data_IF_915206333885
#
_entry.id   IF_915206333885
#
_cell.length_a   1.000
_cell.length_b   1.000
_cell.length_c   1.000
_cell.angle_alpha   90.00
_cell.angle_beta   90.00
_cell.angle_gamma   90.00
#
_symmetry.space_group_name_H-M   'P 1'
#
loop_
_entity.id
_entity.type
_entity.pdbx_description
1 polymer ?
#
# COMPACT_ATOMS: atom_id res chain seq x y z
N UNK A 1 14.20 -13.02 19.87
CA UNK A 1 13.59 -13.73 18.61
C UNK A 1 12.50 -13.26 18.49
N UNK A 2 12.09 -13.73 17.01
CA UNK A 2 10.45 -13.01 16.68
C UNK A 2 9.52 -14.37 16.26
N UNK A 3 8.70 -14.16 16.48
CA UNK A 3 7.57 -15.12 16.54
C UNK A 3 6.61 -14.39 15.44
N UNK A 4 6.75 -15.10 14.18
CA UNK A 4 6.11 -14.54 13.15
C UNK A 4 5.14 -15.20 12.30
N UNK A 5 3.69 -14.50 11.94
CA UNK A 5 2.54 -15.62 11.56
C UNK A 5 2.11 -15.14 10.62
N UNK A 6 2.21 -16.10 9.46
CA UNK A 6 1.86 -15.22 8.47
C UNK A 6 0.30 -15.61 7.61
N UNK A 7 -0.70 -14.81 7.76
CA UNK A 7 -2.31 -15.57 7.42
C UNK A 7 -2.28 -15.00 5.69
N UNK A 8 -2.75 -16.36 5.05
CA UNK A 8 -3.51 -16.14 4.19
C UNK A 8 -5.16 -16.02 4.48
N UNK A 9 -5.36 -14.75 3.97
CA UNK A 9 -7.09 -14.57 4.05
C UNK A 9 -8.23 -15.25 2.86
N UNK A 10 -8.73 -15.74 2.86
CA UNK A 10 -10.09 -15.95 2.35
C UNK A 10 -10.18 -14.61 1.32
N UNK A 11 -10.60 -14.99 -0.28
CA UNK A 11 -11.00 -14.29 -0.96
C UNK A 11 -12.28 -14.12 -0.71
N UNK A 12 -12.60 -12.42 -0.54
CA UNK A 12 -13.41 -11.67 -0.39
C UNK A 12 -14.61 -12.18 -1.36
N UNK A 13 -15.55 -12.66 -1.05
CA UNK A 13 -17.00 -12.76 -2.20
C UNK A 13 -17.12 -11.56 -3.20
N UNK A 14 -16.85 -10.47 -3.17
CA UNK A 14 -16.77 -9.33 -4.18
C UNK A 14 -15.85 -9.29 -4.93
N UNK A 15 -14.57 -9.48 -4.61
CA UNK A 15 -13.29 -9.57 -5.33
C UNK A 15 -13.47 -11.15 -6.69
N UNK A 16 -14.57 -11.67 -7.03
CA UNK A 16 -15.08 -12.50 -7.44
C UNK A 16 -15.17 -12.05 -9.36
N UNK A 17 -14.36 -11.39 -9.74
CA UNK A 17 -14.72 -11.27 -11.14
C UNK A 17 -14.22 -12.51 -12.03
N UNK A 18 -13.97 -14.15 -11.82
CA UNK A 18 -13.74 -14.78 -12.61
C UNK A 18 -14.93 -16.11 -11.85
N UNK A 19 -15.52 -15.83 -12.98
CA UNK A 19 -16.42 -17.16 -13.84
C UNK A 19 -15.80 -17.89 -14.13
N UNK A 20 -15.15 -19.04 -12.69
CA UNK A 20 -15.11 -20.51 -12.78
C UNK A 20 -15.53 -21.56 -11.88
N UNK A 21 -16.17 -22.28 -12.13
CA UNK A 21 -17.09 -23.78 -11.19
C UNK A 21 -16.00 -24.11 -10.28
N UNK A 22 -15.27 -23.82 -9.44
CA UNK A 22 -14.38 -23.99 -8.47
C UNK A 22 -15.09 -24.00 -7.26
N UNK A 23 -14.89 -24.88 -6.34
CA UNK A 23 -15.40 -24.48 -4.94
C UNK A 23 -15.06 -23.28 -4.49
N UNK A 24 -15.26 -22.40 -3.50
CA UNK A 24 -14.76 -21.32 -2.19
C UNK A 24 -13.53 -21.51 -2.42
N UNK A 25 -12.53 -20.79 -2.34
CA UNK A 25 -10.89 -20.49 -1.99
C UNK A 25 -10.93 -21.39 -1.04
N UNK A 26 -9.65 -22.58 -0.82
CA UNK A 26 -9.01 -23.30 0.01
C UNK A 26 -7.54 -22.25 0.61
N UNK A 27 -7.75 -21.66 2.31
CA UNK A 27 -6.20 -21.04 2.49
C UNK A 27 -5.23 -21.98 3.12
N UNK A 28 -5.31 -23.43 3.34
CA UNK A 28 -4.63 -24.34 3.39
C UNK A 28 -3.51 -24.69 2.49
N UNK A 29 -2.42 -25.41 2.85
CA UNK A 29 -1.29 -25.59 1.86
C UNK A 29 0.05 -25.23 1.37
N UNK A 30 -0.85 -23.59 1.71
CA UNK A 30 0.61 -22.60 0.87
C UNK A 30 1.81 -22.79 1.59
N UNK A 31 2.37 -23.13 0.81
CA UNK A 31 4.20 -22.99 1.06
C UNK A 31 4.55 -21.91 1.02
N UNK A 32 4.89 -21.25 2.04
CA UNK A 32 5.72 -19.94 2.72
C UNK A 32 6.98 -19.93 2.88
N UNK A 33 8.13 -19.18 2.42
CA UNK A 33 9.33 -19.11 2.69
C UNK A 33 9.66 -17.42 2.68
N UNK A 34 10.49 -17.48 4.07
CA UNK A 34 11.34 -16.45 4.70
C UNK A 34 12.71 -16.58 4.10
N UNK A 35 13.15 -15.75 3.65
CA UNK A 35 14.69 -15.38 3.56
C UNK A 35 14.91 -14.36 4.30
N UNK A 36 15.87 -14.21 5.40
CA UNK A 36 16.97 -13.07 5.42
C UNK A 36 17.93 -12.65 5.10
N UNK A 37 17.65 -11.37 5.11
CA UNK A 37 18.40 -10.63 3.65
C UNK A 37 19.54 -10.21 5.04
N UNK A 38 20.54 -10.16 4.24
CA UNK A 38 21.71 -9.58 4.59
C UNK A 38 21.89 -8.14 4.09
N UNK A 39 21.13 -7.23 5.19
CA UNK A 39 21.30 -5.92 5.21
C UNK A 39 22.43 -5.27 6.33
N UNK A 40 22.31 -3.81 6.57
CA UNK A 40 22.83 -2.93 7.41
C UNK A 40 22.00 -3.20 9.01
N UNK A 41 22.22 -3.47 9.92
CA UNK A 41 21.62 -3.68 11.20
C UNK A 41 20.70 -2.32 11.77
N UNK A 42 19.44 -3.40 11.74
CA UNK A 42 17.98 -2.62 11.89
C UNK A 42 17.83 -2.06 13.49
N UNK A 43 18.77 -2.13 14.20
CA UNK A 43 19.18 -1.92 15.39
C UNK A 43 19.97 0.05 15.43
N UNK A 44 20.01 -0.11 14.20
CA UNK A 44 20.31 1.56 13.78
C UNK A 44 19.14 2.23 13.20
N UNK A 45 19.43 3.69 13.19
CA UNK A 45 18.29 4.35 12.42
C UNK A 45 17.86 4.11 11.07
N UNK A 46 19.55 4.01 10.60
CA UNK A 46 19.67 3.93 8.85
C UNK A 46 19.47 2.77 8.58
N UNK A 47 19.77 2.06 9.36
CA UNK A 47 19.57 0.23 8.90
C UNK A 47 18.57 0.48 8.81
N UNK A 48 17.36 0.26 9.80
CA UNK A 48 16.27 0.25 9.96
C UNK A 48 15.44 1.17 8.41
N UNK A 49 15.83 2.52 8.63
CA UNK A 49 15.80 2.90 7.27
C UNK A 49 15.61 2.13 5.66
N UNK A 50 16.85 2.37 5.88
CA UNK A 50 17.21 1.68 4.28
C UNK A 50 16.59 -0.32 4.14
N UNK A 51 16.27 -0.50 5.58
CA UNK A 51 15.31 -2.19 5.41
C UNK A 51 14.45 -1.24 5.27
N UNK A 52 13.44 -0.50 5.50
CA UNK A 52 11.92 -0.21 5.46
C UNK A 52 11.83 0.53 3.99
N UNK A 53 12.83 0.73 3.53
CA UNK A 53 12.41 1.52 1.77
C UNK A 53 12.50 0.27 0.86
N UNK A 54 13.41 -0.92 1.38
CA UNK A 54 13.37 -1.82 0.43
C UNK A 54 12.43 -2.51 -0.51
N UNK A 55 12.41 -2.52 -1.83
CA UNK A 55 11.33 -3.24 -2.56
C UNK A 55 11.76 -4.68 -2.75
N UNK A 56 10.44 -5.26 -3.08
CA UNK A 56 11.02 -6.84 -3.19
C UNK A 56 11.98 -7.14 -4.30
N UNK A 57 11.91 -6.39 -5.23
CA UNK A 57 12.94 -6.63 -6.64
C UNK A 57 14.19 -6.25 -5.94
N UNK A 58 14.20 -5.29 -4.99
CA UNK A 58 16.00 -4.93 -4.68
C UNK A 58 16.22 -5.83 -3.42
N UNK A 59 15.05 -6.65 -3.02
CA UNK A 59 15.79 -7.37 -1.65
C UNK A 59 15.92 -8.97 -2.34
N UNK A 60 15.44 -9.28 -3.93
CA UNK A 60 16.10 -10.92 -4.38
C UNK A 60 17.06 -10.63 -4.55
N UNK A 61 17.97 -9.34 -4.95
CA UNK A 61 18.77 -9.13 -5.40
C UNK A 61 20.17 -9.37 -4.19
N UNK A 62 19.99 -9.44 -2.55
CA UNK A 62 20.10 -9.27 -1.44
C UNK A 62 21.07 -10.87 -1.55
N UNK A 63 21.73 -11.08 -0.47
CA UNK A 63 22.37 -12.47 -0.09
C UNK A 63 21.42 -12.86 1.14
N UNK A 64 21.32 -14.00 1.16
CA UNK A 64 20.25 -14.45 2.04
C UNK A 64 20.90 -14.97 3.19
N UNK A 65 20.93 -14.61 4.28
CA UNK A 65 21.65 -15.40 5.48
C UNK A 65 20.99 -16.27 5.88
N UNK A 66 19.55 -16.53 6.24
CA UNK A 66 18.90 -17.92 6.44
C UNK A 66 17.26 -17.85 6.13
N UNK A 67 17.18 -18.65 5.85
CA UNK A 67 15.62 -19.18 5.36
C UNK A 67 15.22 -19.97 6.48
N UNK A 68 13.52 -20.07 6.09
CA UNK A 68 13.02 -20.39 7.04
C UNK A 68 12.10 -20.98 5.96
N UNK A 69 11.04 -22.28 6.22
CA UNK A 69 9.75 -22.78 4.79
C UNK A 69 8.68 -23.60 6.38
N UNK A 70 7.63 -22.84 6.05
CA UNK A 70 6.38 -23.54 6.29
C UNK A 70 5.58 -23.71 5.90
N UNK A 71 3.98 -24.39 6.13
CA UNK A 71 2.90 -24.47 5.16
C UNK A 71 1.71 -24.00 5.95
N UNK A 72 0.69 -23.19 5.54
CA UNK A 72 -0.47 -22.95 5.86
C UNK A 72 -1.79 -24.00 6.70
N UNK A 73 -1.50 -23.87 7.43
CA UNK A 73 -2.90 -24.86 8.18
C UNK A 73 -4.61 -24.83 7.66
N UNK A 74 -5.64 -25.17 8.32
CA UNK A 74 -6.74 -25.45 8.05
C UNK A 74 -6.93 -23.49 8.37
N UNK A 75 -6.49 -22.89 8.68
CA UNK A 75 -6.96 -21.59 9.41
C UNK A 75 -6.07 -20.48 8.38
N UNK A 76 -5.76 -20.80 7.60
CA UNK A 76 -4.48 -20.31 6.57
C UNK A 76 -3.36 -19.68 7.25
N UNK A 77 -3.18 -20.25 8.41
CA UNK A 77 -1.82 -19.88 8.81
C UNK A 77 -0.64 -20.52 9.27
N UNK A 78 0.93 -20.10 8.44
CA UNK A 78 1.90 -20.88 8.97
C UNK A 78 2.45 -20.03 9.89
N UNK A 79 3.26 -20.65 10.86
CA UNK A 79 3.86 -20.20 11.99
C UNK A 79 5.31 -19.96 11.80
N UNK A 80 6.09 -19.36 12.46
CA UNK A 80 7.33 -19.27 12.44
C UNK A 80 7.88 -18.62 13.58
N UNK A 81 8.26 -19.78 14.41
CA UNK A 81 8.87 -19.44 15.91
C UNK A 81 10.26 -18.56 15.66
N UNK A 82 10.98 -18.22 16.73
CA UNK A 82 12.35 -17.87 16.93
C UNK A 82 12.75 -16.74 15.53
N UNK A 83 12.10 -16.09 15.12
CA UNK A 83 13.37 -15.45 13.79
C UNK A 83 13.85 -14.33 14.03
N UNK A 84 15.14 -14.73 14.03
CA UNK A 84 16.07 -13.27 13.84
C UNK A 84 15.72 -12.06 13.37
N UNK A 85 15.72 -11.24 14.16
CA UNK A 85 15.69 -9.45 13.90
C UNK A 85 16.22 -9.06 12.43
N UNK A 86 15.39 -8.79 11.73
CA UNK A 86 16.04 -7.95 10.54
C UNK A 86 15.13 -7.57 9.58
N UNK A 87 15.77 -7.57 8.42
CA UNK A 87 14.57 -7.54 6.68
C UNK A 87 14.53 -8.86 6.16
N UNK A 88 13.14 -9.16 6.13
CA UNK A 88 13.24 -10.66 5.32
C UNK A 88 12.02 -10.23 4.05
N UNK A 89 12.46 -11.77 2.86
CA UNK A 89 11.54 -11.28 1.78
C UNK A 89 10.63 -12.57 2.21
N UNK A 90 9.26 -12.46 2.01
CA UNK A 90 8.58 -13.60 2.28
C UNK A 90 7.84 -13.92 0.91
N UNK A 91 7.72 -15.05 0.16
CA UNK A 91 7.45 -15.60 -0.86
C UNK A 91 6.13 -16.85 -0.27
N UNK A 92 5.16 -16.63 -1.28
CA UNK A 92 3.91 -17.69 -0.31
C UNK A 92 3.47 -18.30 -2.06
N UNK A 93 3.65 -19.38 -1.81
CA UNK A 93 3.28 -20.50 -3.56
C UNK A 93 2.11 -21.03 -3.07
N UNK A 94 0.42 -20.93 -3.87
CA UNK A 94 -0.23 -21.68 -3.60
C UNK A 94 -0.06 -23.17 -4.11
N UNK A 95 -0.53 -24.10 -3.35
CA UNK A 95 -0.55 -25.60 -3.61
C UNK A 95 -0.72 -26.10 -5.06
N UNK A 96 -0.28 -26.96 -5.29
CA UNK A 96 -0.20 -27.41 -7.06
C UNK A 96 -1.77 -27.88 -7.07
N UNK A 97 -2.56 -28.82 -5.78
CA UNK A 97 -3.53 -29.14 -5.93
C UNK A 97 -4.89 -28.39 -6.97
N UNK A 98 -5.61 -28.57 -7.74
CA UNK A 98 -6.40 -27.87 -8.77
C UNK A 98 -7.83 -28.04 -8.66
N UNK A 99 -8.04 -28.72 -7.35
CA UNK A 99 -9.63 -28.55 -7.32
C UNK A 99 -10.15 -27.38 -6.15
N UNK A 100 -9.35 -26.55 -6.07
CA UNK A 100 -9.94 -25.00 -5.60
C UNK A 100 -8.98 -24.32 -6.46
N UNK A 101 -9.93 -22.75 -6.55
CA UNK A 101 -9.20 -21.89 -7.03
C UNK A 101 -8.37 -21.24 -5.95
N UNK A 102 -6.99 -21.40 -5.96
CA UNK A 102 -5.56 -20.83 -5.03
C UNK A 102 -4.98 -19.20 -5.76
N UNK A 103 -5.77 -17.71 -5.01
CA UNK A 103 -4.74 -17.30 -5.62
C UNK A 103 -3.40 -16.88 -5.27
N UNK A 104 -2.65 -16.20 -5.72
CA UNK A 104 -1.13 -15.91 -6.21
C UNK A 104 -0.99 -14.99 -4.94
N UNK A 105 -0.46 -14.91 -3.61
CA UNK A 105 0.06 -13.90 -2.83
C UNK A 105 1.18 -13.21 -3.39
N UNK A 106 0.97 -12.01 -3.28
CA UNK A 106 2.28 -10.90 -3.23
C UNK A 106 2.92 -11.08 -2.19
N UNK A 107 4.48 -11.10 -2.99
CA UNK A 107 6.04 -11.27 -2.18
C UNK A 107 5.91 -9.77 -1.74
N UNK A 108 6.64 -9.88 -0.47
CA UNK A 108 6.50 -8.45 0.68
C UNK A 108 7.92 -8.99 1.22
N UNK A 109 8.38 -7.42 1.80
CA UNK A 109 9.43 -7.33 2.17
C UNK A 109 9.15 -6.78 3.79
N UNK A 110 9.27 -7.34 4.56
CA UNK A 110 8.91 -6.76 5.96
C UNK A 110 10.10 -6.76 6.75
N UNK A 111 9.98 -6.19 7.76
CA UNK A 111 10.77 -5.74 8.90
C UNK A 111 10.48 -6.39 10.32
N UNK A 112 11.51 -6.74 10.65
CA UNK A 112 10.71 -7.46 12.04
C UNK A 112 12.05 -7.62 13.29
N UNK A 113 11.64 -7.15 14.17
CA UNK A 113 10.20 -6.85 14.77
C UNK A 113 9.85 -5.95 14.34
N UNK A 114 8.39 -5.81 14.93
CA UNK A 114 7.75 -4.38 14.04
C UNK A 114 7.81 -3.54 15.23
N UNK A 115 6.88 -2.01 14.99
CA UNK A 115 6.85 -1.40 16.19
C UNK A 115 5.50 -1.90 16.76
N UNK A 116 5.22 -1.40 18.12
CA UNK A 116 4.06 -1.80 18.39
C UNK A 116 3.49 -0.75 19.52
N UNK A 117 2.44 -1.19 20.60
CA UNK A 117 2.15 0.05 21.67
C UNK A 117 3.17 0.39 22.46
N UNK A 118 2.82 2.03 22.83
CA UNK A 118 3.82 2.97 23.79
C UNK A 118 5.19 2.24 23.44
N UNK A 119 5.60 2.98 22.37
CA UNK A 119 6.42 2.71 21.97
C UNK A 119 7.69 1.35 22.02
N UNK A 120 6.97 0.28 22.50
CA UNK A 120 7.82 -1.07 22.85
C UNK A 120 7.76 -1.57 21.16
N UNK A 121 8.45 -2.67 20.95
CA UNK A 121 8.86 -3.10 20.16
C UNK A 121 7.74 -4.34 19.91
N UNK A 122 7.45 -4.81 19.33
CA UNK A 122 6.34 -6.03 19.03
C UNK A 122 6.98 -7.47 18.18
N UNK A 123 7.19 -8.10 18.92
CA UNK A 123 8.38 -9.85 18.74
C UNK A 123 7.09 -10.74 18.34
N UNK A 124 5.54 -10.72 18.21
CA UNK A 124 4.74 -11.17 18.11
C UNK A 124 4.03 -10.45 16.95
N UNK A 125 4.66 -11.24 15.74
CA UNK A 125 3.81 -10.19 14.45
C UNK A 125 3.07 -11.19 13.45
N UNK A 126 1.66 -10.59 13.50
CA UNK A 126 0.78 -11.13 12.22
C UNK A 126 1.42 -10.23 11.37
N UNK A 127 1.27 -10.93 9.68
CA UNK A 127 1.61 -10.12 8.56
C UNK A 127 -0.27 -11.16 8.12
N UNK A 128 -1.00 -10.36 7.35
CA UNK A 128 -2.24 -10.42 6.48
C UNK A 128 -1.27 -10.36 5.31
N UNK A 129 -1.27 -11.66 4.09
CA UNK A 129 -1.21 -11.59 2.87
C UNK A 129 -2.40 -10.69 2.17
N UNK A 130 -1.38 -10.33 0.89
CA UNK A 130 -2.24 -9.73 0.05
C UNK A 130 -1.83 -10.49 -1.31
N UNK A 131 -3.13 -10.55 -1.97
CA UNK A 131 -3.29 -11.54 -3.58
C UNK A 131 -2.31 -10.37 -4.42
N UNK A 132 -2.12 -10.94 -5.60
CA UNK A 132 -1.58 -10.38 -6.80
C UNK A 132 -2.76 -9.78 -7.36
N UNK A 133 -2.81 -8.73 -7.95
CA UNK A 133 -4.33 -8.28 -8.94
C UNK A 133 -4.63 -8.93 -10.13
N UNK A 134 -5.85 -9.66 -9.91
CA UNK A 134 -6.09 -10.45 -11.18
C UNK A 134 -6.17 -9.47 -12.39
N UNK A 135 -5.44 -9.82 -13.49
CA UNK A 135 -5.54 -9.08 -14.61
C UNK A 135 -6.66 -10.16 -15.49
N UNK A 136 -7.82 -9.46 -15.88
CA UNK A 136 -8.70 -9.91 -16.78
C UNK A 136 -8.33 -9.90 -18.23
N UNK A 137 -8.80 -10.83 -18.42
CA UNK A 137 -8.34 -10.68 -20.29
C UNK A 137 -8.91 -9.53 -20.99
N UNK A 138 -8.56 -9.21 -21.89
CA UNK A 138 -9.60 -8.24 -22.56
C UNK A 138 -10.46 -8.90 -22.98
N UNK A 139 -11.70 -7.70 -23.17
CA UNK A 139 -12.73 -8.42 -23.20
C UNK A 139 -13.03 -8.33 -24.80
N UNK A 140 -13.44 -9.18 -25.85
CA UNK A 140 -13.89 -9.16 -27.23
C UNK A 140 -14.40 -8.09 -27.96
N UNK A 141 -13.97 -7.45 -28.49
CA UNK A 141 -14.42 -6.60 -29.15
C UNK A 141 -16.12 -7.10 -29.63
N UNK A 142 -16.99 -6.85 -29.44
CA UNK A 142 -18.41 -7.30 -29.89
C UNK A 142 -18.59 -6.73 -31.26
N UNK A 143 -18.76 -6.63 -32.54
CA UNK A 143 -19.28 -6.10 -33.65
C UNK A 143 -20.34 -5.77 -33.18
N UNK A 144 -20.35 -4.41 -33.00
CA UNK A 144 -21.97 -3.09 -32.63
C UNK A 144 -22.63 -3.61 -34.35
N UNK A 145 -23.56 -4.49 -34.27
CA UNK A 145 -24.53 -4.44 -35.40
C UNK A 145 -26.00 -3.44 -35.43
N UNK A 146 -25.24 -2.13 -35.32
CA UNK A 146 -26.61 -0.96 -35.07
C UNK A 146 -27.23 -1.02 -36.24
N UNK A 147 -28.62 -1.19 -35.75
CA UNK A 147 -29.74 -1.05 -38.09
C UNK A 147 -29.90 0.48 -38.07
N UNK A 148 -29.35 0.39 -39.48
CA UNK A 148 -29.32 1.84 -39.69
C UNK A 148 -30.88 3.34 -39.40
N UNK A 149 -30.32 3.87 -38.70
CA UNK A 149 -31.79 4.56 -38.38
C UNK A 149 -32.52 5.24 -39.56
N UNK A 150 -33.95 5.73 -39.55
CA UNK A 150 -34.43 6.28 -40.53
C UNK A 150 -33.87 7.68 -40.52
N UNK A 151 -34.30 8.62 -42.08
CA UNK A 151 -33.73 10.00 -42.05
C UNK A 151 -35.03 11.11 -41.60
N UNK A 152 -34.34 12.39 -40.87
CA UNK A 152 -34.59 13.20 -39.98
C UNK A 152 -35.85 13.90 -41.08
N UNK A 153 -36.48 14.57 -40.49
CA UNK A 153 -37.09 16.01 -40.90
C UNK A 153 -36.58 17.29 -40.72
N UNK A 154 -35.96 18.05 -41.21
CA UNK A 154 -35.41 19.13 -41.18
C UNK A 154 -36.64 20.52 -40.96
N UNK A 155 -36.37 20.80 -39.73
CA UNK A 155 -36.67 22.26 -40.19
C UNK A 155 -35.49 23.91 -38.89
N UNK A 156 -35.24 24.64 -38.99
CA UNK A 156 -34.54 25.51 -38.35
C UNK A 156 -35.20 26.86 -38.11
N UNK A 157 -35.35 27.56 -37.10
CA UNK A 157 -34.42 29.27 -37.00
C UNK A 157 -34.15 29.14 -35.66
N UNK A 158 -32.78 29.75 -35.48
CA UNK A 158 -32.27 31.13 -34.57
C UNK A 158 -32.77 31.41 -33.34
N UNK A 159 -31.97 31.00 -32.54
CA UNK A 159 -31.50 32.12 -30.92
C UNK A 159 -32.06 32.96 -30.32
N UNK A 160 -32.14 33.10 -28.90
CA UNK A 160 -30.74 33.62 -28.36
C UNK A 160 -30.44 33.86 -27.26
N UNK A 161 -29.12 33.65 -27.05
CA UNK A 161 -28.06 34.35 -25.41
C UNK A 161 -27.95 33.31 -24.09
N UNK A 162 -26.56 33.25 -23.69
CA UNK A 162 -25.50 33.63 -24.18
C UNK A 162 -24.66 32.48 -23.51
N UNK A 163 -23.66 31.87 -24.51
CA UNK A 163 -22.31 31.42 -23.81
C UNK A 163 -21.39 32.40 -23.33
N UNK A 164 -20.34 32.05 -22.45
CA UNK A 164 -18.85 32.08 -22.82
C UNK A 164 -18.37 30.93 -22.25
N UNK A 165 -18.05 30.34 -23.29
CA UNK A 165 -16.40 30.68 -23.72
C UNK A 165 -15.38 31.04 -22.62
N UNK A 166 -14.62 29.93 -22.87
CA UNK A 166 -13.23 29.93 -22.27
C UNK A 166 -12.45 28.97 -22.15
N UNK A 167 -11.33 28.31 -22.67
CA UNK A 167 -10.15 27.66 -22.25
C UNK A 167 -9.89 27.71 -20.49
N UNK A 168 -9.89 26.34 -20.55
CA UNK A 168 -8.92 26.32 -18.90
C UNK A 168 -8.35 24.89 -18.95
N UNK A 169 -7.25 25.03 -19.46
CA UNK A 169 -6.15 24.20 -18.98
C UNK A 169 -6.13 24.06 -16.92
N UNK A 170 -5.36 23.10 -16.41
CA UNK A 170 -5.63 22.21 -15.95
C UNK A 170 -6.15 22.71 -14.22
N UNK A 171 -6.93 21.89 -13.92
CA UNK A 171 -7.14 22.09 -12.08
C UNK A 171 -6.54 20.39 -11.39
N UNK A 172 -5.48 20.59 -11.13
CA UNK A 172 -4.61 19.44 -10.01
C UNK A 172 -5.57 20.15 -8.72
N UNK A 173 -5.99 19.16 -8.25
CA UNK A 173 -6.23 18.70 -6.53
C UNK A 173 -6.58 17.68 -6.15
N UNK A 174 -5.87 17.15 -4.99
CA UNK A 174 -5.36 17.88 -3.85
C UNK A 174 -4.29 17.18 -3.32
N UNK A 175 -3.78 18.31 -2.94
CA UNK A 175 -1.92 17.83 -2.46
C UNK A 175 -1.19 19.68 -1.81
N UNK A 176 -1.73 20.53 -2.06
CA UNK A 176 -1.06 21.90 -2.21
C UNK A 176 -1.35 22.29 -0.68
N UNK A 177 -2.84 22.12 -0.46
CA UNK A 177 -3.39 22.72 0.72
C UNK A 177 -2.51 22.95 2.44
N UNK A 178 -1.62 22.64 2.32
CA UNK A 178 -0.73 21.94 3.67
C UNK A 178 0.27 23.31 3.72
N UNK A 179 0.76 23.70 2.73
CA UNK A 179 1.98 24.83 2.39
C UNK A 179 1.93 26.33 2.81
N UNK A 180 0.51 26.36 2.99
CA UNK A 180 -0.08 27.93 3.21
C UNK A 180 -0.34 28.14 4.96
N UNK A 181 -0.75 26.92 5.55
CA UNK A 181 -0.96 27.09 6.65
C UNK A 181 0.47 26.76 7.41
N UNK A 182 1.67 26.39 7.04
CA UNK A 182 2.83 26.31 8.01
C UNK A 182 3.72 27.59 7.63
N UNK A 183 3.51 28.25 6.47
CA UNK A 183 3.96 29.79 6.28
C UNK A 183 3.39 30.77 6.92
N UNK A 184 1.83 30.52 7.34
CA UNK A 184 1.56 31.36 8.45
C UNK A 184 2.00 31.07 9.92
N UNK A 185 1.49 29.93 10.16
CA UNK A 185 2.31 29.69 11.50
C UNK A 185 3.61 29.86 11.55
N UNK A 186 4.70 30.22 10.41
CA UNK A 186 6.29 30.14 11.21
C UNK A 186 5.66 31.84 11.20
N UNK A 187 5.16 32.81 10.59
CA UNK A 187 5.18 34.06 10.43
C UNK A 187 4.53 35.00 12.01
N UNK A 188 3.36 33.98 12.44
CA UNK A 188 3.14 34.26 13.88
C UNK A 188 4.17 33.70 15.06
N UNK A 189 4.82 32.55 14.69
CA UNK A 189 5.74 32.02 16.09
C UNK A 189 6.75 33.27 15.50
N UNK A 190 7.46 33.68 14.54
CA UNK A 190 8.65 34.78 14.61
C UNK A 190 8.29 36.05 14.83
N UNK A 191 6.73 36.39 14.36
CA UNK A 191 6.36 37.93 15.11
C UNK A 191 6.28 37.73 16.52
N UNK A 192 5.91 36.95 17.00
CA UNK A 192 5.52 36.92 18.43
C UNK A 192 6.49 37.03 19.11
N UNK A 193 8.04 35.86 19.09
CA UNK A 193 8.62 35.94 19.90
C UNK A 193 9.57 37.25 19.76
N UNK A 194 9.86 38.31 18.18
CA UNK A 194 9.89 39.46 18.27
C UNK A 194 9.43 40.53 19.11
N UNK A 195 7.76 40.42 19.05
CA UNK A 195 7.50 41.18 19.73
C UNK A 195 7.82 41.27 21.26
N UNK A 196 7.81 39.90 21.88
CA UNK A 196 8.06 39.65 23.41
C UNK A 196 9.33 40.31 23.53
N UNK A 197 10.47 39.79 22.88
CA UNK A 197 11.64 40.70 22.83
C UNK A 197 12.12 41.95 22.89
N UNK A 198 11.20 42.98 21.93
CA UNK A 198 11.23 44.55 21.67
C UNK A 198 10.52 44.87 23.46
N UNK A 199 9.23 44.38 23.50
CA UNK A 199 8.43 44.41 24.89
C UNK A 199 9.22 44.51 26.52
N UNK A 200 10.54 43.25 26.35
CA UNK A 200 11.48 42.56 27.58
C UNK A 200 12.32 44.28 27.54
N UNK A 201 12.65 44.91 26.34
CA UNK A 201 14.05 46.35 26.32
C UNK A 201 13.19 47.21 27.47
N UNK A 202 12.04 47.36 27.00
CA UNK A 202 10.81 48.35 27.12
C UNK A 202 10.95 48.65 28.76
N UNK A 203 10.92 47.42 29.21
CA UNK A 203 10.91 46.95 30.87
C UNK A 203 12.38 47.53 31.76
N UNK A 204 13.16 47.64 30.29
CA UNK A 204 14.53 47.81 31.68
C UNK A 204 15.44 49.04 31.47
N UNK A 205 14.28 50.24 31.10
CA UNK A 205 14.68 51.82 30.60
C UNK A 205 13.63 52.54 31.67
N UNK A 206 12.50 52.00 32.39
CA UNK A 206 11.75 52.44 33.75
C UNK A 206 12.24 52.06 34.95
N UNK A 207 12.94 51.96 35.52
CA UNK A 207 13.20 52.21 37.06
C UNK A 207 14.50 52.68 37.58
#
# INVERSE_FOLDING_TARGET
>A
MVNLKIKIPLVDKYDTDLRSHKPHCSVSNYKIEISLLDTDPINTIEGYKKAAELSVKNAKKLAVVEKYTATTDNEGIAAFPGLKPGACLVVAQPPTDSSFYYPKPQEMVVVIPTSGQNDKWNYDVLLIAKFEPHILPPVPNIPTNTPPSPPAPTFSPSSPSPAPGKLAEPLAMTGAAVLGLVMAASVLILGGFTLLILARRKKTEGK
#
